data_IF_336997476077
#
_entry.id   IF_336997476077
#
_cell.length_a   1.000
_cell.length_b   1.000
_cell.length_c   1.000
_cell.angle_alpha   90.00
_cell.angle_beta   90.00
_cell.angle_gamma   90.00
#
_symmetry.space_group_name_H-M   'P 1'
#
loop_
_entity.id
_entity.type
_entity.pdbx_description
1 polymer ?
#
# COMPACT_ATOMS: atom_id res chain seq x y z
N UNK A 1 -4.33 -7.77 30.23
CA UNK A 1 -4.58 -6.44 29.77
C UNK A 1 -3.84 -5.66 29.04
N UNK A 2 -3.06 -5.64 29.80
CA UNK A 2 -1.91 -4.69 29.48
C UNK A 2 -1.39 -4.49 27.64
N UNK A 3 -1.52 -5.45 26.85
CA UNK A 3 -1.38 -6.18 25.20
C UNK A 3 -2.24 -5.15 25.05
N UNK A 4 -3.04 -5.39 25.15
CA UNK A 4 -4.82 -4.16 24.42
C UNK A 4 -4.74 -3.11 24.26
N UNK A 5 -4.45 -2.66 25.77
CA UNK A 5 -3.73 -0.88 25.58
C UNK A 5 -3.09 -0.44 25.02
N UNK A 6 -2.10 -1.47 24.59
CA UNK A 6 -0.74 -1.19 24.10
C UNK A 6 -1.30 -0.92 22.28
N UNK A 7 -1.93 -2.12 22.05
CA UNK A 7 -2.59 -2.60 20.89
C UNK A 7 -3.55 -0.99 20.69
N UNK A 8 -4.41 -0.26 21.17
CA UNK A 8 -5.39 0.66 20.96
C UNK A 8 -4.63 1.88 20.39
N UNK A 9 -3.37 2.15 21.81
CA UNK A 9 -2.38 2.90 21.39
C UNK A 9 -1.47 2.76 19.87
N UNK A 10 -1.29 1.84 19.97
CA UNK A 10 -0.61 2.11 18.75
C UNK A 10 -1.15 2.63 17.28
N UNK A 11 -2.45 2.08 17.43
CA UNK A 11 -3.66 2.06 16.11
C UNK A 11 -3.91 3.41 16.08
N UNK A 12 -3.95 4.49 17.37
CA UNK A 12 -4.58 5.81 17.52
C UNK A 12 -3.17 6.51 16.72
N UNK A 13 -2.20 6.01 17.18
CA UNK A 13 -0.57 7.07 16.67
C UNK A 13 -0.35 6.59 15.12
N UNK A 14 -0.65 5.71 14.94
CA UNK A 14 -0.51 5.01 13.36
C UNK A 14 -1.87 6.31 12.75
N UNK A 15 -2.43 5.96 12.86
CA UNK A 15 -3.80 7.07 12.83
C UNK A 15 -3.72 8.49 12.56
N UNK A 16 -2.90 8.97 13.71
CA UNK A 16 -2.39 10.35 13.65
C UNK A 16 -1.65 10.86 12.80
N UNK A 17 -0.66 9.62 12.83
CA UNK A 17 0.78 9.74 11.93
C UNK A 17 0.11 10.20 10.41
N UNK A 18 -0.44 9.08 10.12
CA UNK A 18 -1.28 8.79 8.64
C UNK A 18 -2.04 10.48 8.11
N UNK A 19 -3.07 10.43 8.89
CA UNK A 19 -3.54 11.71 8.90
C UNK A 19 -2.56 13.14 8.80
N UNK A 20 -1.00 12.95 9.64
CA UNK A 20 -0.46 14.06 9.63
C UNK A 20 -0.06 14.44 7.78
N UNK A 21 -0.11 13.71 7.12
CA UNK A 21 0.42 13.45 5.81
C UNK A 21 -0.67 14.08 4.87
N UNK A 22 -1.92 14.02 5.13
CA UNK A 22 -3.05 14.41 4.20
C UNK A 22 -2.33 16.07 3.50
N UNK A 23 -1.93 17.03 3.98
CA UNK A 23 -1.54 18.15 3.00
C UNK A 23 -0.10 18.16 2.59
N UNK A 24 0.60 17.41 2.81
CA UNK A 24 1.94 17.03 2.53
C UNK A 24 1.89 16.18 1.18
N UNK A 25 0.55 14.99 1.18
CA UNK A 25 0.30 14.13 0.22
C UNK A 25 -0.45 15.03 -0.87
N UNK A 26 -1.27 16.04 -0.55
CA UNK A 26 -1.91 16.78 -1.85
C UNK A 26 -1.28 17.73 -2.30
N UNK A 27 -0.34 18.35 -1.37
CA UNK A 27 0.10 19.94 -2.20
C UNK A 27 1.77 19.57 -2.17
N UNK A 28 2.89 19.07 -1.66
CA UNK A 28 3.88 18.70 -1.45
C UNK A 28 4.46 17.52 -2.73
N UNK A 29 4.04 16.03 -2.03
CA UNK A 29 4.26 15.12 -2.51
C UNK A 29 3.47 15.00 -3.99
N UNK A 30 1.99 15.64 -4.34
CA UNK A 30 0.92 15.37 -5.38
C UNK A 30 0.79 13.79 -5.21
N UNK A 31 -0.08 13.02 -4.58
CA UNK A 31 -0.13 11.91 -4.00
C UNK A 31 0.65 10.73 -5.10
N UNK A 32 1.87 11.22 -5.62
CA UNK A 32 3.08 10.58 -6.29
C UNK A 32 2.63 8.89 -6.28
N UNK A 33 2.03 8.27 -4.84
CA UNK A 33 1.94 6.61 -4.80
C UNK A 33 0.96 6.76 -5.62
N UNK A 34 -0.38 6.99 -5.43
CA UNK A 34 -1.41 6.86 -6.37
C UNK A 34 -0.92 7.33 -7.76
N UNK A 35 0.12 7.78 -8.26
CA UNK A 35 -0.01 8.08 -9.83
C UNK A 35 1.09 7.16 -10.28
N UNK A 36 1.59 6.47 -9.40
CA UNK A 36 3.29 5.77 -10.22
C UNK A 36 3.34 3.79 -9.71
N UNK A 37 2.22 3.74 -8.52
CA UNK A 37 2.19 2.67 -8.06
C UNK A 37 1.61 1.22 -8.81
N UNK A 38 1.13 0.34 -8.07
CA UNK A 38 0.49 -0.67 -7.77
C UNK A 38 -0.35 -0.82 -6.79
N UNK A 39 -0.97 -1.42 -6.62
CA UNK A 39 -2.22 -1.44 -5.59
C UNK A 39 -3.08 -2.95 -5.41
N UNK A 40 -2.48 -3.71 -4.58
CA UNK A 40 -3.08 -5.25 -4.19
C UNK A 40 -3.99 -5.05 -3.24
N UNK A 41 -5.18 -5.05 -3.57
CA UNK A 41 -6.27 -5.62 -2.65
C UNK A 41 -7.14 -6.84 -2.88
N UNK A 42 -7.63 -6.99 -1.69
CA UNK A 42 -8.52 -8.32 -1.45
C UNK A 42 -9.41 -8.15 -2.51
N UNK A 43 -10.06 -9.24 -2.78
CA UNK A 43 -11.26 -9.37 -3.66
C UNK A 43 -12.63 -8.13 -3.51
N UNK A 44 -12.74 -8.57 -1.80
CA UNK A 44 -14.35 -8.44 -0.96
C UNK A 44 -13.78 -7.03 -1.24
N UNK A 45 -12.56 -6.18 -1.28
CA UNK A 45 -12.24 -4.41 -0.71
C UNK A 45 -12.52 -4.28 -2.26
N UNK A 46 -11.68 -4.51 -3.46
CA UNK A 46 -11.66 -4.63 -4.81
C UNK A 46 -12.61 -3.89 -5.45
N UNK A 47 -14.13 -3.87 -5.18
CA UNK A 47 -15.27 -3.27 -5.54
C UNK A 47 -15.43 -2.20 -6.01
N UNK A 48 -14.87 -0.84 -4.89
CA UNK A 48 -15.14 0.29 -4.89
C UNK A 48 -14.39 0.71 -6.36
N UNK A 49 -12.76 0.36 -6.81
CA UNK A 49 -11.52 0.65 -7.37
C UNK A 49 -11.97 -0.21 -9.01
N UNK A 50 -12.67 -1.35 -9.11
CA UNK A 50 -13.39 -1.88 -9.93
C UNK A 50 -13.93 -1.08 -10.84
N UNK A 51 -15.67 -0.67 -10.04
CA UNK A 51 -16.37 0.19 -10.57
C UNK A 51 -15.86 1.57 -11.04
N UNK A 52 -14.44 1.74 -11.02
CA UNK A 52 -13.84 3.22 -11.30
C UNK A 52 -13.06 3.05 -12.63
N UNK A 53 -12.39 1.98 -12.59
CA UNK A 53 -11.30 1.27 -13.76
C UNK A 53 -12.07 1.12 -15.10
N UNK A 54 -11.94 2.31 -16.05
CA UNK A 54 -12.47 1.39 -17.24
C UNK A 54 -11.64 1.11 -18.57
N UNK A 55 -10.14 0.66 -17.72
CA UNK A 55 -9.66 0.33 -18.61
C UNK A 55 -9.40 -1.34 -18.22
N UNK A 56 -9.27 -2.32 -18.83
CA UNK A 56 -8.88 -3.75 -17.92
C UNK A 56 -7.37 -3.73 -18.15
N UNK A 57 -7.09 -3.74 -18.86
CA UNK A 57 -5.44 -4.12 -18.52
C UNK A 57 -4.56 -2.98 -17.61
N UNK A 58 -5.44 -2.46 -16.97
CA UNK A 58 -5.16 -1.89 -15.32
C UNK A 58 -5.58 -3.15 -14.72
N UNK A 59 -6.07 -4.37 -14.71
CA UNK A 59 -6.24 -5.04 -13.54
C UNK A 59 -6.03 -6.38 -14.09
N UNK A 60 -5.45 -6.81 -12.74
CA UNK A 60 -4.72 -8.54 -12.63
C UNK A 60 -6.02 -9.13 -11.72
N UNK A 61 -6.28 -10.03 -11.99
CA UNK A 61 -7.29 -10.79 -11.69
C UNK A 61 -5.94 -11.79 -10.67
N UNK A 62 -5.79 -11.99 -9.28
CA UNK A 62 -5.36 -13.27 -8.57
C UNK A 62 -6.11 -13.93 -7.75
N UNK A 63 -5.48 -15.29 -7.28
CA UNK A 63 -6.61 -16.43 -7.06
C UNK A 63 -7.63 -15.69 -5.68
N UNK A 64 -6.47 -14.40 -4.79
CA UNK A 64 -7.28 -13.69 -3.47
C UNK A 64 -7.57 -12.11 -3.70
N UNK A 65 -7.09 -11.85 -4.58
CA UNK A 65 -6.71 -10.36 -4.68
C UNK A 65 -7.13 -9.87 -6.42
N UNK A 66 -6.85 -8.58 -5.98
CA UNK A 66 -7.10 -7.66 -7.14
C UNK A 66 -5.60 -6.85 -7.73
N UNK A 67 -4.96 -6.97 -8.63
CA UNK A 67 -3.80 -5.71 -8.97
C UNK A 67 -4.08 -4.88 -9.63
N UNK A 68 -4.45 -3.36 -9.25
CA UNK A 68 -4.39 -2.62 -9.81
C UNK A 68 -3.16 -1.58 -10.27
N UNK A 69 -2.70 -1.91 -11.73
CA UNK A 69 -2.14 -0.73 -11.89
C UNK A 69 -2.60 0.55 -12.34
N UNK A 70 -1.35 1.38 -11.40
CA UNK A 70 -1.77 3.22 -11.39
C UNK A 70 -1.28 3.89 -12.09
N UNK A 71 -0.23 3.61 -13.30
CA UNK A 71 0.33 4.14 -14.27
C UNK A 71 -0.70 4.85 -15.10
N UNK A 72 -0.35 6.04 -14.51
CA UNK A 72 -1.26 7.13 -15.50
C UNK A 72 -2.60 7.62 -14.26
N UNK A 73 -2.30 7.67 -13.00
CA UNK A 73 -3.19 7.97 -11.79
C UNK A 73 -4.04 6.78 -11.83
N UNK A 74 -4.26 6.24 -10.22
CA UNK A 74 -5.41 5.97 -9.53
C UNK A 74 -7.02 6.33 -9.79
N UNK A 75 -7.34 5.67 -10.71
CA UNK A 75 -8.92 6.12 -10.45
C UNK A 75 -9.72 6.20 -10.08
N UNK A 76 -9.93 6.58 -8.84
CA UNK A 76 -10.44 7.61 -7.74
C UNK A 76 -9.23 8.81 -7.08
N UNK A 77 -8.38 9.10 -8.65
CA UNK A 77 -7.25 10.68 -7.95
C UNK A 77 -8.17 11.37 -8.95
N UNK A 78 -8.12 12.54 -7.82
CA UNK A 78 -8.89 13.68 -8.62
C UNK A 78 -8.17 15.19 -7.64
N UNK A 79 -7.30 15.66 -8.90
CA UNK A 79 -6.97 17.05 -8.11
C UNK A 79 -6.04 16.56 -6.74
N UNK A 80 -4.92 15.40 -7.17
CA UNK A 80 -3.90 15.15 -6.04
C UNK A 80 -5.31 14.56 -4.96
N UNK A 81 -6.08 14.44 -4.57
CA UNK A 81 -6.89 14.11 -3.52
C UNK A 81 -7.73 12.58 -4.00
N UNK A 82 -8.17 11.82 -3.07
CA UNK A 82 -9.20 10.22 -3.55
C UNK A 82 -10.57 11.16 -3.11
N UNK A 83 -10.97 10.75 -4.27
CA UNK A 83 -12.37 11.14 -4.48
C UNK A 83 -13.84 9.76 -3.66
N UNK A 84 -12.92 9.12 -3.38
CA UNK A 84 -13.83 7.98 -2.76
C UNK A 84 -13.15 7.50 -1.14
N UNK A 85 -12.60 8.73 -0.63
CA UNK A 85 -12.36 8.46 0.52
C UNK A 85 -12.37 7.73 1.97
N UNK A 86 -13.53 7.96 1.75
CA UNK A 86 -14.68 6.81 2.84
C UNK A 86 -14.50 5.39 2.16
N UNK A 87 -14.71 5.36 1.33
CA UNK A 87 -14.85 4.00 0.76
C UNK A 87 -12.98 3.07 0.45
N UNK A 88 -12.29 4.14 0.40
CA UNK A 88 -10.88 3.29 0.45
C UNK A 88 -10.55 1.78 0.85
N UNK A 89 -10.30 1.18 0.29
CA UNK A 89 -9.43 -0.46 1.02
C UNK A 89 -8.73 0.09 1.92
N UNK A 90 -8.78 -0.97 2.97
CA UNK A 90 -8.03 -1.00 3.38
C UNK A 90 -6.23 -0.87 3.70
N UNK A 91 -5.60 -1.43 2.71
CA UNK A 91 -4.25 -1.30 2.37
C UNK A 91 -4.11 0.50 1.83
N UNK A 92 -5.04 1.04 1.57
CA UNK A 92 -4.86 2.67 1.68
C UNK A 92 -5.08 3.60 2.83
N UNK A 93 -6.08 2.71 3.58
CA UNK A 93 -5.70 3.29 4.54
C UNK A 93 -5.05 2.92 6.11
N UNK A 94 -4.21 2.13 5.66
CA UNK A 94 -2.93 1.47 5.93
C UNK A 94 -1.79 1.96 5.47
N UNK A 95 -2.02 2.57 4.38
CA UNK A 95 -0.44 3.66 3.78
C UNK A 95 -0.02 4.50 4.44
N UNK A 96 0.76 5.23 4.08
CA UNK A 96 2.33 4.65 4.24
C UNK A 96 3.26 3.69 5.43
N UNK A 97 2.11 3.39 6.57
CA UNK A 97 2.89 3.02 7.82
C UNK A 97 1.16 1.98 8.40
N UNK A 98 2.01 0.66 8.55
CA UNK A 98 1.51 -0.31 8.11
C UNK A 98 1.71 -1.24 9.77
N UNK A 99 0.41 -1.23 10.55
CA UNK A 99 0.84 -2.39 11.80
C UNK A 99 0.40 -3.99 11.53
N UNK A 100 0.73 -4.75 11.75
CA UNK A 100 0.60 -6.24 11.78
C UNK A 100 1.10 -6.84 13.04
N UNK A 101 0.40 -7.19 13.89
CA UNK A 101 0.26 -8.20 15.17
C UNK A 101 1.51 -7.07 16.30
N UNK A 102 2.52 -7.10 16.23
CA UNK A 102 3.63 -6.31 16.74
C UNK A 102 4.26 -5.99 16.29
N UNK A 103 4.11 -5.60 14.81
CA UNK A 103 5.31 -5.68 13.67
C UNK A 103 4.94 -3.70 12.95
N UNK A 104 5.90 -3.13 13.08
CA UNK A 104 5.94 -1.97 12.28
C UNK A 104 6.15 -2.16 10.96
N UNK A 105 5.53 -1.76 9.63
CA UNK A 105 5.88 -1.60 8.23
C UNK A 105 5.66 -0.52 7.36
N UNK A 106 7.08 0.28 6.82
CA UNK A 106 6.55 1.27 6.77
C UNK A 106 7.09 1.67 5.09
N UNK A 107 6.60 2.12 3.92
CA UNK A 107 6.42 2.05 2.36
C UNK A 107 7.80 2.69 2.27
N UNK A 108 8.76 1.71 1.57
CA UNK A 108 9.86 2.69 0.88
C UNK A 108 9.19 3.78 -0.28
N UNK A 109 8.24 3.40 -0.89
CA UNK A 109 7.88 4.10 -1.90
C UNK A 109 7.05 5.55 -1.40
N UNK A 110 6.92 5.64 -0.37
CA UNK A 110 6.50 7.00 0.40
C UNK A 110 7.48 7.91 0.59
N UNK A 111 6.97 9.16 -0.35
CA UNK A 111 8.15 10.63 -0.20
C UNK A 111 8.44 11.06 1.17
N UNK A 112 6.93 10.75 1.96
CA UNK A 112 7.41 11.15 3.65
C UNK A 112 8.04 10.45 4.11
N UNK A 113 7.75 9.37 4.30
CA UNK A 113 8.94 8.15 4.73
C UNK A 113 10.07 8.80 4.78
N UNK A 114 10.35 8.80 3.25
CA UNK A 114 11.72 9.12 2.80
C UNK A 114 12.26 10.11 3.43
N UNK A 115 11.42 11.28 3.84
CA UNK A 115 12.03 12.58 4.28
C UNK A 115 12.24 12.14 5.44
N UNK A 116 12.16 11.15 6.81
CA UNK A 116 11.30 10.93 8.21
C UNK A 116 10.31 11.71 8.87
N UNK A 117 9.37 12.01 8.00
CA UNK A 117 8.42 12.81 8.32
C UNK A 117 7.05 11.54 9.09
N UNK A 118 7.56 10.23 9.22
CA UNK A 118 6.95 9.56 10.33
C UNK A 118 7.43 8.84 11.44
N UNK A 119 8.77 9.43 11.74
CA UNK A 119 9.76 8.70 12.63
C UNK A 119 9.90 9.11 13.88
N UNK A 120 8.69 10.81 14.62
CA UNK A 120 8.32 10.72 15.52
C UNK A 120 7.17 9.79 15.72
N UNK A 121 6.72 9.57 15.36
CA UNK A 121 5.15 8.72 15.60
C UNK A 121 5.69 6.78 15.25
N UNK A 122 6.47 6.57 14.56
CA UNK A 122 7.36 4.62 14.33
C UNK A 122 7.98 5.06 16.13
N UNK A 123 8.79 6.01 16.71
CA UNK A 123 9.76 5.70 17.56
C UNK A 123 8.75 6.04 18.84
N UNK A 124 7.38 6.50 18.72
CA UNK A 124 6.06 6.53 19.91
C UNK A 124 5.97 4.78 19.66
N UNK A 125 5.32 4.14 18.81
CA UNK A 125 5.12 2.70 18.84
C UNK A 125 6.09 2.10 18.99
N UNK A 126 7.10 2.28 18.90
CA UNK A 126 8.25 1.01 19.49
C UNK A 126 8.36 1.33 20.76
N UNK A 127 8.16 2.47 21.52
CA UNK A 127 8.70 2.77 22.91
C UNK A 127 6.58 1.61 23.27
N UNK A 128 6.23 1.09 22.82
CA UNK A 128 5.24 0.10 23.46
C UNK A 128 5.46 -0.87 23.05
N UNK A 129 6.45 -1.66 22.85
CA UNK A 129 6.88 -2.74 22.39
C UNK A 129 6.96 -3.54 20.95
N UNK A 130 6.81 -2.57 19.99
CA UNK A 130 6.63 -3.16 18.59
C UNK A 130 7.87 -2.91 18.23
N UNK A 131 8.46 -3.91 17.01
CA UNK A 131 9.39 -3.76 16.23
C UNK A 131 9.14 -3.67 14.80
N UNK A 132 10.20 -2.93 14.18
CA UNK A 132 10.29 -2.41 13.04
C UNK A 132 10.37 -3.38 12.35
N UNK A 133 9.54 -3.92 10.82
CA UNK A 133 10.35 -5.12 10.18
C UNK A 133 11.37 -4.74 9.41
N UNK A 134 12.65 -6.03 9.35
CA UNK A 134 13.75 -5.79 9.33
C UNK A 134 14.12 -5.44 7.62
N UNK A 135 13.08 -6.29 7.08
CA UNK A 135 12.86 -5.75 5.65
C UNK A 135 11.53 -5.45 5.31
N UNK A 136 11.63 -4.19 4.78
CA UNK A 136 9.88 -3.27 4.50
C UNK A 136 9.84 -4.67 3.17
N UNK A 137 8.69 -5.55 3.43
CA UNK A 137 8.27 -5.88 2.13
C UNK A 137 7.58 -5.04 0.96
N UNK A 138 7.74 -4.05 1.76
CA UNK A 138 6.80 -2.74 0.38
C UNK A 138 8.14 -1.72 -0.09
N UNK A 139 9.47 -2.37 0.17
CA UNK A 139 10.93 -1.63 -0.31
C UNK A 139 10.89 -2.79 -1.61
N UNK A 140 10.34 -3.57 -1.77
CA UNK A 140 10.67 -5.02 -2.80
C UNK A 140 9.53 -5.54 -3.77
N UNK A 141 8.68 -4.64 -3.90
CA UNK A 141 7.46 -4.88 -4.67
C UNK A 141 8.34 -4.37 -5.81
N UNK A 142 9.44 -5.04 -6.53
CA UNK A 142 9.95 -4.28 -7.92
C UNK A 142 9.33 -5.35 -8.67
N UNK A 143 8.07 -4.93 -9.74
CA UNK A 143 7.31 -5.98 -10.35
C UNK A 143 7.99 -6.77 -11.35
N UNK A 144 9.18 -6.03 -11.59
CA UNK A 144 10.35 -6.39 -12.84
C UNK A 144 10.56 -7.97 -12.38
N UNK A 145 11.09 -8.08 -11.40
CA UNK A 145 11.79 -9.27 -10.53
C UNK A 145 10.69 -10.28 -10.21
N UNK A 146 9.55 -10.03 -10.09
CA UNK A 146 8.74 -11.45 -9.29
C UNK A 146 7.61 -11.64 -10.67
N UNK A 147 8.28 -11.19 -12.09
CA UNK A 147 7.92 -11.60 -13.24
C UNK A 147 8.72 -12.10 -14.26
N UNK A 148 9.31 -12.75 -13.72
CA UNK A 148 10.78 -13.54 -14.39
C UNK A 148 10.37 -15.01 -14.25
N UNK A 149 9.11 -16.02 -13.71
CA UNK A 149 8.70 -16.88 -14.28
C UNK A 149 7.58 -17.36 -14.89
N UNK A 150 8.10 -17.10 -15.94
CA UNK A 150 7.13 -17.81 -17.00
C UNK A 150 8.59 -19.40 -17.31
N UNK A 151 7.90 -20.61 -16.66
CA UNK A 151 9.23 -21.52 -17.66
C UNK A 151 9.26 -21.34 -18.90
N UNK A 152 10.05 -21.54 -19.20
CA UNK A 152 10.05 -21.10 -20.79
C UNK A 152 9.09 -22.26 -21.22
N UNK A 153 8.42 -22.26 -22.34
CA UNK A 153 7.44 -23.16 -23.05
C UNK A 153 8.26 -24.13 -23.45
N UNK A 154 7.81 -25.70 -22.19
CA UNK A 154 8.53 -26.82 -22.75
C UNK A 154 8.82 -27.23 -24.22
N UNK A 155 9.95 -27.86 -24.26
CA UNK A 155 10.41 -27.54 -25.97
C UNK A 155 9.65 -29.17 -26.65
N UNK A 156 9.06 -29.66 -26.13
CA UNK A 156 8.70 -31.33 -26.27
C UNK A 156 7.52 -30.95 -26.45
N UNK A 157 6.56 -30.90 -26.67
CA UNK A 157 5.00 -30.59 -27.42
C UNK A 157 5.41 -30.81 -28.57
N UNK A 158 6.07 -31.75 -29.49
CA UNK A 158 5.72 -31.88 -30.72
C UNK A 158 4.03 -32.52 -31.06
N UNK A 159 3.27 -31.52 -32.23
CA UNK A 159 2.37 -31.71 -32.71
C UNK A 159 2.56 -32.34 -33.60
N UNK A 160 1.89 -33.74 -34.10
CA UNK A 160 1.68 -34.50 -34.64
C UNK A 160 1.66 -34.36 -36.09
#
# INVERSE_FOLDING_TARGET
MVRRVAMDDAHRIAQAARKSLSLFCSEECRAYCCRRGYLVVPKQQALVLLSLVKDENRVKHLPDSVSFKLKGDCPALVNFSCSVYDLRPQVCRDFPLFLHGTTVMVSGYCTAVAQGKLYPFIAQILRLGYTLAPNNPFAVFDFDTDFKQDPAPDPTVSVS
#
